data_IF_096946172007
#
_entry.id   IF_096946172007
#
_cell.length_a   1.000
_cell.length_b   1.000
_cell.length_c   1.000
_cell.angle_alpha   90.00
_cell.angle_beta   90.00
_cell.angle_gamma   90.00
#
_symmetry.space_group_name_H-M   'P 1'
#
loop_
_entity.id
_entity.type
_entity.pdbx_description
1 polymer ?
#
# COMPACT_ATOMS: atom_id res chain seq x y z
N UNK A 1 0.94 -9.62 28.79
CA UNK A 1 0.55 -9.01 27.66
C UNK A 1 -0.02 -10.46 26.83
N UNK A 2 -0.93 -10.85 26.30
CA UNK A 2 -1.30 -11.65 25.27
C UNK A 2 -1.42 -11.60 23.81
N UNK A 3 -1.04 -11.86 23.16
CA UNK A 3 -0.73 -11.80 21.96
C UNK A 3 -1.05 -12.76 20.90
N UNK A 4 -1.48 -11.97 19.68
CA UNK A 4 -2.30 -13.16 18.35
C UNK A 4 -0.84 -13.93 17.69
N UNK A 5 -1.12 -14.76 16.74
CA UNK A 5 -0.29 -15.63 17.07
C UNK A 5 0.14 -15.01 15.57
N UNK A 6 2.13 -14.92 15.02
CA UNK A 6 2.59 -14.77 14.17
C UNK A 6 1.72 -15.47 12.64
N UNK A 7 1.20 -14.59 11.64
CA UNK A 7 0.69 -15.22 10.39
C UNK A 7 -0.94 -15.80 10.50
N UNK A 8 -1.19 -15.13 11.65
CA UNK A 8 -2.81 -15.29 11.69
C UNK A 8 -3.39 -14.16 11.08
N UNK A 9 -4.85 -14.54 10.38
CA UNK A 9 -5.40 -13.28 9.83
C UNK A 9 -6.68 -12.96 10.92
N UNK A 10 -6.56 -11.97 11.28
CA UNK A 10 -7.12 -10.77 11.60
C UNK A 10 -8.44 -9.75 10.83
N UNK A 11 -9.54 -10.03 11.75
CA UNK A 11 -10.32 -8.79 10.98
C UNK A 11 -10.11 -7.44 11.63
N UNK A 12 -10.90 -6.44 11.12
CA UNK A 12 -11.13 -5.15 11.67
C UNK A 12 -11.90 -5.24 13.29
N UNK A 13 -11.51 -4.86 14.21
CA UNK A 13 -12.09 -5.01 15.42
C UNK A 13 -11.29 -6.36 16.05
N UNK A 14 -10.39 -6.94 15.67
CA UNK A 14 -10.40 -8.43 16.52
C UNK A 14 -9.73 -8.30 17.74
N UNK A 15 -9.05 -8.74 18.44
CA UNK A 15 -8.15 -8.60 19.57
C UNK A 15 -7.14 -9.06 19.49
N UNK A 16 -5.78 -8.30 18.78
CA UNK A 16 -4.83 -8.68 18.65
C UNK A 16 -3.49 -8.41 19.49
N UNK A 17 -3.95 -8.25 20.87
CA UNK A 17 -3.08 -8.03 21.87
C UNK A 17 -4.03 -7.59 23.23
N UNK A 18 -3.65 -8.27 24.22
CA UNK A 18 -4.53 -7.63 25.55
C UNK A 18 -3.53 -7.89 26.59
N UNK A 19 -3.35 -6.56 27.24
CA UNK A 19 -2.51 -6.24 28.41
C UNK A 19 -3.06 -6.70 29.65
N UNK A 20 -2.59 -6.57 30.69
CA UNK A 20 -2.87 -7.11 32.42
C UNK A 20 -3.40 -6.29 32.77
N UNK A 21 -5.17 -6.39 33.09
CA UNK A 21 -5.64 -4.92 33.30
C UNK A 21 -6.37 -5.36 34.82
N UNK A 22 -5.77 -6.30 35.22
CA UNK A 22 -6.50 -6.61 37.03
C UNK A 22 -6.57 -5.10 37.67
N UNK A 23 -5.21 -4.64 37.70
CA UNK A 23 -5.53 -3.75 38.91
C UNK A 23 -6.12 -2.31 38.18
N UNK A 24 -6.38 -1.77 36.96
CA UNK A 24 -7.49 -1.03 36.17
C UNK A 24 -9.31 -1.63 36.64
N UNK A 25 -9.03 -2.78 36.68
CA UNK A 25 -10.43 -3.40 36.96
C UNK A 25 -10.60 -2.84 38.62
N UNK A 26 -9.85 -2.91 39.70
CA UNK A 26 -9.98 -2.50 41.40
C UNK A 26 -10.05 -1.14 41.04
N UNK A 27 -9.52 -0.38 40.06
CA UNK A 27 -9.61 1.24 40.38
C UNK A 27 -10.75 1.60 39.48
N UNK A 28 -11.25 0.77 38.43
CA UNK A 28 -12.98 0.78 37.91
C UNK A 28 -14.14 1.08 38.92
N UNK A 29 -13.71 -0.10 39.83
CA UNK A 29 -14.38 -0.63 41.10
C UNK A 29 -14.40 0.77 42.32
N UNK A 30 -13.30 1.35 42.51
CA UNK A 30 -12.75 2.00 43.47
C UNK A 30 -13.82 3.95 42.80
N UNK A 31 -13.39 3.73 41.64
CA UNK A 31 -14.25 5.17 41.28
C UNK A 31 -15.62 5.32 41.08
N UNK A 32 -16.17 3.83 40.51
CA UNK A 32 -17.83 3.55 40.83
C UNK A 32 -18.35 3.88 41.96
N UNK A 33 -17.40 3.45 43.10
CA UNK A 33 -17.97 3.49 44.54
C UNK A 33 -17.88 4.97 44.87
N UNK A 34 -16.83 6.07 44.43
CA UNK A 34 -16.21 7.54 44.48
C UNK A 34 -17.61 7.75 43.80
N UNK A 35 -17.94 7.87 42.22
CA UNK A 35 -19.09 8.48 41.95
C UNK A 35 -21.04 8.11 42.64
N UNK A 36 -20.83 7.02 43.33
CA UNK A 36 -21.98 6.69 43.54
C UNK A 36 -22.04 7.49 45.10
N UNK A 37 -20.67 7.27 46.00
CA UNK A 37 -20.89 8.54 47.31
C UNK A 37 -21.04 9.66 46.44
N UNK A 38 -20.56 10.08 45.85
CA UNK A 38 -20.78 11.85 44.93
C UNK A 38 -22.37 11.91 45.07
N UNK A 39 -22.71 11.44 44.53
CA UNK A 39 -24.37 11.25 44.11
C UNK A 39 -25.11 11.15 45.15
N UNK A 40 -24.96 10.42 46.09
CA UNK A 40 -25.47 10.08 47.17
C UNK A 40 -25.43 11.52 48.36
N UNK A 41 -24.07 12.15 48.35
CA UNK A 41 -24.41 13.10 49.24
C UNK A 41 -24.95 14.59 48.09
N UNK A 42 -24.57 14.31 47.23
CA UNK A 42 -25.62 15.44 46.14
C UNK A 42 -26.99 15.50 46.12
N UNK A 43 -27.53 14.47 46.08
CA UNK A 43 -28.89 14.24 46.45
C UNK A 43 -29.67 14.78 47.67
N UNK A 44 -28.68 14.48 48.58
CA UNK A 44 -28.77 14.72 50.26
C UNK A 44 -28.72 15.89 50.58
N UNK A 45 -28.58 16.82 49.71
CA UNK A 45 -28.06 18.32 49.66
C UNK A 45 -28.98 19.35 48.92
N UNK A 46 -29.19 18.45 47.80
CA UNK A 46 -30.35 19.08 46.94
C UNK A 46 -31.69 18.95 47.63
N UNK A 47 -32.00 18.06 48.43
CA UNK A 47 -33.04 17.38 49.41
C UNK A 47 -33.39 18.59 50.45
N UNK A 48 -31.84 19.43 51.25
CA UNK A 48 -31.80 19.97 51.99
C UNK A 48 -32.12 21.62 51.89
N UNK A 49 -31.45 21.68 50.66
CA UNK A 49 -31.38 22.62 50.00
C UNK A 49 -33.06 23.27 49.38
N UNK A 50 -33.62 22.54 48.85
CA UNK A 50 -35.54 22.55 48.76
C UNK A 50 -35.86 22.37 50.20
N UNK A 51 -35.81 21.55 50.94
CA UNK A 51 -36.56 21.96 52.71
C UNK A 51 -36.58 23.52 53.37
N UNK A 52 -35.10 23.90 53.14
CA UNK A 52 -34.52 25.12 53.79
C UNK A 52 -35.33 26.33 52.36
N UNK A 53 -35.33 26.37 51.38
CA UNK A 53 -36.18 27.06 50.78
C UNK A 53 -37.36 27.14 50.65
N UNK A 54 -38.47 25.65 51.53
CA UNK A 54 -39.71 26.35 51.47
C UNK A 54 -39.75 26.75 52.96
N UNK A 55 -39.22 26.26 53.82
CA UNK A 55 -38.85 27.20 55.08
C UNK A 55 -38.40 28.87 55.11
N UNK A 56 -37.75 29.04 54.31
CA UNK A 56 -37.56 30.98 54.07
C UNK A 56 -38.88 31.59 53.35
N UNK A 57 -39.47 30.75 52.43
CA UNK A 57 -40.37 31.09 51.94
C UNK A 57 -41.59 31.24 53.19
N UNK A 58 -41.66 30.78 54.39
CA UNK A 58 -42.69 30.90 55.05
C UNK A 58 -41.95 32.13 56.15
N UNK A 59 -40.57 32.35 56.06
CA UNK A 59 -39.90 33.51 57.06
C UNK A 59 -39.83 31.92 58.18
N UNK A 60 -39.21 31.30 58.18
CA UNK A 60 -39.45 29.95 59.07
C UNK A 60 -37.75 29.73 59.31
N UNK A 61 -36.65 30.24 58.29
CA UNK A 61 -35.45 29.88 58.26
C UNK A 61 -34.64 31.24 57.65
N UNK A 62 -33.62 31.23 58.10
CA UNK A 62 -32.39 32.49 58.44
C UNK A 62 -32.40 32.47 56.27
N UNK A 63 -31.97 33.64 55.48
CA UNK A 63 -32.01 33.31 54.26
C UNK A 63 -30.09 33.08 53.85
N UNK A 64 -29.16 32.98 55.36
CA UNK A 64 -28.06 33.20 54.81
C UNK A 64 -27.73 31.16 55.68
N UNK A 65 -28.72 30.79 55.98
CA UNK A 65 -28.72 29.43 56.33
C UNK A 65 -29.04 28.43 54.61
N UNK A 66 -29.59 28.81 54.11
CA UNK A 66 -30.22 28.78 52.82
C UNK A 66 -28.67 28.72 51.76
N UNK A 67 -28.58 29.83 51.81
CA UNK A 67 -27.21 30.15 50.93
C UNK A 67 -25.89 29.53 51.35
N UNK A 68 -25.64 29.39 52.67
CA UNK A 68 -24.63 28.02 52.73
C UNK A 68 -24.95 26.82 52.68
N UNK A 69 -26.34 26.43 52.68
CA UNK A 69 -26.79 25.44 51.92
C UNK A 69 -26.40 25.18 50.12
N UNK A 70 -26.63 26.00 49.57
CA UNK A 70 -26.91 25.80 48.21
C UNK A 70 -25.16 25.88 47.53
N UNK A 71 -24.57 26.67 48.60
CA UNK A 71 -22.61 26.64 48.20
C UNK A 71 -22.20 25.30 48.57
N UNK A 72 -22.85 24.55 49.59
CA UNK A 72 -22.53 23.37 49.76
C UNK A 72 -23.20 22.33 48.78
N UNK A 73 -24.16 22.50 48.01
CA UNK A 73 -24.77 21.41 47.05
C UNK A 73 -24.00 21.86 45.60
N UNK A 74 -23.65 23.02 45.37
CA UNK A 74 -22.69 23.55 44.43
C UNK A 74 -21.07 22.92 44.33
N UNK A 75 -20.56 22.75 45.96
CA UNK A 75 -19.22 21.90 46.05
C UNK A 75 -19.85 20.60 45.64
N UNK A 76 -20.85 19.75 46.25
CA UNK A 76 -21.02 18.88 46.16
C UNK A 76 -21.37 18.29 44.35
N UNK A 77 -22.04 19.11 43.58
CA UNK A 77 -21.65 18.92 42.14
C UNK A 77 -20.79 19.02 41.54
N UNK A 78 -19.54 19.56 42.05
CA UNK A 78 -18.47 19.71 41.59
C UNK A 78 -17.74 18.59 41.84
N UNK A 79 -17.69 18.07 43.08
CA UNK A 79 -17.17 16.84 43.47
C UNK A 79 -17.62 15.92 42.85
N UNK A 80 -18.91 15.37 42.21
CA UNK A 80 -19.35 14.56 41.40
C UNK A 80 -18.89 14.49 39.92
N UNK A 81 -18.75 15.34 39.52
CA UNK A 81 -18.14 16.42 38.24
C UNK A 81 -16.74 15.27 38.14
N UNK A 82 -15.78 16.05 39.12
CA UNK A 82 -14.53 15.20 39.48
C UNK A 82 -14.90 13.67 38.92
N UNK A 83 -15.38 13.07 40.18
CA UNK A 83 -15.52 11.85 40.49
C UNK A 83 -15.75 10.74 39.11
N UNK A 84 -17.05 11.25 38.31
CA UNK A 84 -17.17 11.00 36.82
C UNK A 84 -16.08 11.09 35.81
N UNK A 85 -15.77 12.05 35.64
CA UNK A 85 -14.29 12.40 35.21
C UNK A 85 -13.11 11.31 35.32
N UNK A 86 -12.76 10.97 36.23
CA UNK A 86 -12.07 9.66 36.80
C UNK A 86 -12.69 8.66 36.60
N UNK A 87 -13.58 8.22 36.93
CA UNK A 87 -14.34 6.79 36.07
C UNK A 87 -14.19 6.87 34.52
N UNK A 88 -14.32 7.87 34.09
CA UNK A 88 -14.32 8.17 32.22
C UNK A 88 -12.93 7.88 32.03
N UNK A 89 -11.53 8.59 33.09
CA UNK A 89 -10.35 7.68 32.31
C UNK A 89 -10.05 6.71 32.72
N UNK A 90 -10.64 5.92 33.76
CA UNK A 90 -9.98 4.32 33.84
C UNK A 90 -11.01 3.69 32.81
N UNK A 91 -11.87 3.66 32.71
CA UNK A 91 -12.89 2.84 31.49
C UNK A 91 -12.05 3.61 30.32
N UNK A 92 -11.29 4.81 29.96
CA UNK A 92 -10.16 4.68 28.99
C UNK A 92 -9.57 3.94 29.01
N UNK A 93 -8.58 3.98 29.64
CA UNK A 93 -7.92 2.96 30.04
C UNK A 93 -7.57 2.28 30.00
N UNK A 94 -8.99 1.02 30.56
CA UNK A 94 -9.29 -0.19 30.56
C UNK A 94 -9.67 -0.46 28.95
N UNK A 95 -10.41 0.20 28.18
CA UNK A 95 -10.48 0.20 26.34
C UNK A 95 -9.38 -0.06 25.73
N UNK A 96 -8.64 0.79 26.39
CA UNK A 96 -6.73 0.55 25.81
C UNK A 96 -5.71 -0.83 26.20
N UNK A 97 -6.31 -1.14 27.06
CA UNK A 97 -5.67 -2.68 27.13
C UNK A 97 -6.06 -3.84 26.40
N UNK A 98 -6.83 -3.67 25.96
CA UNK A 98 -7.41 -4.53 24.76
C UNK A 98 -6.71 -3.88 22.97
N UNK A 99 -5.38 -4.30 22.71
CA UNK A 99 -5.29 -3.73 21.56
C UNK A 99 -5.72 -4.57 19.61
N UNK A 100 -7.06 -3.83 19.33
CA UNK A 100 -7.93 -4.47 18.39
C UNK A 100 -7.15 -3.70 16.88
N UNK A 101 -7.31 -4.76 15.84
CA UNK A 101 -7.35 -4.47 14.36
C UNK A 101 -8.03 -3.39 13.86
N UNK A 102 -6.90 -2.51 13.79
CA UNK A 102 -7.49 -1.11 12.86
C UNK A 102 -8.40 -1.51 11.44
N UNK A 103 -7.56 -2.83 10.58
CA UNK A 103 -8.04 -3.16 9.55
C UNK A 103 -7.94 -4.67 9.22
N UNK A 104 -8.87 -5.32 7.90
CA UNK A 104 -8.56 -6.73 8.12
C UNK A 104 -7.12 -6.36 7.64
N UNK A 105 -6.28 -7.73 8.11
CA UNK A 105 -4.98 -8.09 7.55
C UNK A 105 -4.15 -9.26 8.02
N UNK A 106 -3.08 -9.32 8.18
CA UNK A 106 -2.19 -10.67 9.17
C UNK A 106 -0.83 -9.86 9.93
N UNK A 107 -1.10 -10.89 10.65
CA UNK A 107 0.08 -10.58 11.76
C UNK A 107 1.47 -10.40 11.59
N UNK A 108 2.32 -9.91 10.78
CA UNK A 108 3.22 -10.03 9.96
C UNK A 108 4.65 -9.93 11.30
N UNK A 109 4.80 -9.12 12.36
CA UNK A 109 5.56 -9.38 13.26
C UNK A 109 5.35 -9.36 14.52
N UNK A 110 5.42 -9.89 15.74
CA UNK A 110 5.51 -9.39 16.94
C UNK A 110 6.72 -8.82 17.47
N UNK A 111 6.46 -7.55 17.85
CA UNK A 111 7.86 -6.81 18.58
C UNK A 111 7.98 -7.09 19.81
N UNK A 112 6.85 -7.56 20.71
CA UNK A 112 6.99 -7.52 22.06
C UNK A 112 6.71 -9.06 22.41
N UNK A 113 7.03 -9.78 23.66
CA UNK A 113 6.74 -11.22 23.85
C UNK A 113 5.74 -11.26 24.80
N UNK A 114 4.90 -12.45 25.12
CA UNK A 114 3.78 -12.68 25.87
C UNK A 114 4.37 -12.52 27.49
N UNK A 115 3.76 -11.98 28.39
CA UNK A 115 4.55 -11.87 29.74
C UNK A 115 5.50 -10.53 29.67
N UNK A 116 5.87 -9.62 28.94
CA UNK A 116 6.69 -8.64 28.69
C UNK A 116 5.96 -7.40 29.34
N UNK A 117 6.63 -6.76 30.02
CA UNK A 117 6.32 -5.57 30.33
C UNK A 117 6.71 -4.42 29.04
N UNK A 118 5.34 -3.56 28.88
CA UNK A 118 5.35 -2.51 27.67
C UNK A 118 4.79 -1.21 28.21
N UNK A 119 5.80 -0.46 27.62
CA UNK A 119 5.14 1.23 28.02
C UNK A 119 4.15 1.86 26.74
N UNK A 120 3.54 3.21 27.47
CA UNK A 120 2.83 3.81 26.43
C UNK A 120 3.93 3.94 25.00
N UNK A 121 3.22 3.99 23.98
CA UNK A 121 3.98 3.71 22.60
C UNK A 121 5.00 2.72 22.65
N UNK A 122 5.23 1.85 23.06
CA UNK A 122 5.54 0.86 22.64
C UNK A 122 4.57 -0.05 21.57
N UNK A 123 5.66 -0.46 20.45
CA UNK A 123 5.12 -0.95 19.29
C UNK A 123 4.99 -2.76 19.99
N UNK A 124 3.49 -3.20 19.81
CA UNK A 124 3.59 -4.62 19.85
C UNK A 124 3.31 -5.50 18.98
N UNK A 125 2.85 -5.32 18.16
CA UNK A 125 2.66 -6.24 16.72
C UNK A 125 2.67 -5.41 15.49
N UNK A 126 3.46 -5.98 14.34
CA UNK A 126 2.94 -5.13 13.37
C UNK A 126 1.67 -5.89 12.17
N UNK A 127 0.97 -5.16 12.05
CA UNK A 127 -0.06 -5.67 10.92
C UNK A 127 -0.32 -5.39 9.73
N UNK A 128 -0.06 -6.16 8.50
CA UNK A 128 0.04 -5.82 7.39
C UNK A 128 -1.15 -6.31 6.74
N UNK A 129 -2.15 -4.67 6.18
CA UNK A 129 -3.43 -5.44 5.04
C UNK A 129 -3.03 -6.21 3.42
N UNK A 130 -3.52 -7.05 3.42
CA UNK A 130 -3.11 -8.13 2.23
C UNK A 130 -4.42 -7.81 1.52
N UNK A 131 -5.49 -6.91 1.48
CA UNK A 131 -6.66 -6.56 0.41
C UNK A 131 -6.23 -5.52 -0.48
N UNK A 132 -5.62 -4.71 -0.44
CA UNK A 132 -5.55 -3.50 -1.08
C UNK A 132 -4.21 -3.30 -1.12
N UNK A 133 -3.11 -4.41 -1.98
CA UNK A 133 -2.02 -4.19 -2.33
C UNK A 133 -1.59 -3.04 -3.16
N UNK A 134 -0.30 -2.74 -3.09
CA UNK A 134 -0.27 -1.25 -4.48
C UNK A 134 1.16 -1.66 -4.45
N UNK A 135 1.79 -1.68 -5.64
CA UNK A 135 3.20 -1.35 -5.82
C UNK A 135 3.79 -0.13 -6.17
N UNK A 136 5.24 -0.02 -5.44
CA UNK A 136 5.83 1.35 -5.60
C UNK A 136 6.98 1.23 -6.34
N UNK A 137 6.56 1.93 -7.41
CA UNK A 137 7.78 1.87 -8.73
C UNK A 137 8.16 3.06 -9.13
N UNK A 138 9.50 2.90 -9.53
CA UNK A 138 10.55 4.68 -9.40
C UNK A 138 10.70 4.13 -10.97
N UNK A 139 10.12 5.60 -11.56
CA UNK A 139 10.28 5.95 -12.81
C UNK A 139 10.97 6.59 -13.19
N UNK A 140 12.01 6.96 -14.20
CA UNK A 140 12.13 8.17 -14.51
C UNK A 140 11.62 9.63 -15.05
N UNK A 141 11.66 10.70 -14.56
CA UNK A 141 10.66 12.12 -14.49
C UNK A 141 10.55 12.46 -16.33
N UNK A 142 11.42 11.71 -16.79
CA UNK A 142 11.27 11.99 -18.32
C UNK A 142 9.99 11.05 -18.88
N UNK A 143 9.72 10.11 -18.11
CA UNK A 143 8.48 9.20 -19.05
C UNK A 143 7.03 9.70 -18.31
N UNK A 144 7.38 10.89 -17.64
CA UNK A 144 5.73 11.27 -16.78
C UNK A 144 4.85 12.06 -17.95
N UNK A 145 5.10 12.53 -19.06
CA UNK A 145 4.50 12.69 -20.86
C UNK A 145 3.42 11.49 -20.77
N UNK A 146 4.38 10.52 -21.39
CA UNK A 146 3.53 9.08 -21.86
C UNK A 146 3.31 8.51 -20.73
N UNK A 147 3.06 8.63 -19.00
CA UNK A 147 2.37 8.01 -18.09
C UNK A 147 0.86 8.52 -17.80
N UNK A 148 -0.49 8.45 -17.51
CA UNK A 148 -1.57 8.73 -17.37
C UNK A 148 -2.25 8.40 -16.43
N UNK A 149 -2.78 8.55 -15.40
CA UNK A 149 -3.57 7.82 -14.67
C UNK A 149 -4.94 6.96 -15.29
N UNK A 150 -5.31 5.76 -14.23
CA UNK A 150 -5.58 4.38 -14.65
C UNK A 150 -5.16 3.70 -16.33
N UNK A 151 -3.77 4.43 -16.40
CA UNK A 151 -3.12 3.11 -17.81
C UNK A 151 -2.51 1.95 -17.10
N UNK A 152 -2.82 1.05 -18.02
CA UNK A 152 -2.17 -0.29 -17.73
C UNK A 152 -0.91 -0.17 -17.77
N UNK A 153 0.09 -0.67 -16.99
CA UNK A 153 1.18 -1.04 -17.48
C UNK A 153 2.08 -2.89 -17.43
N UNK A 154 2.69 -3.38 -17.81
CA UNK A 154 2.63 -4.25 -17.92
C UNK A 154 3.94 -4.86 -16.57
N UNK A 155 3.02 -5.90 -15.95
CA UNK A 155 4.17 -6.53 -14.50
C UNK A 155 4.10 -7.52 -14.51
N UNK A 156 5.67 -8.03 -14.72
CA UNK A 156 6.59 -8.95 -13.79
C UNK A 156 7.05 -9.41 -13.18
N UNK A 157 6.84 -10.03 -12.54
CA UNK A 157 7.23 -10.93 -11.27
C UNK A 157 8.05 -12.55 -11.26
N UNK A 158 8.45 -12.98 -10.63
CA UNK A 158 8.70 -14.80 -10.17
C UNK A 158 7.31 -15.48 -10.26
N UNK A 159 6.30 -15.01 -10.11
CA UNK A 159 5.14 -15.60 -9.57
C UNK A 159 3.79 -15.24 -10.86
N UNK A 160 4.57 -14.54 -11.66
CA UNK A 160 3.83 -14.45 -12.83
C UNK A 160 3.90 -13.05 -13.51
N UNK A 161 3.04 -12.66 -14.96
CA UNK A 161 3.11 -11.63 -15.44
C UNK A 161 1.72 -11.20 -15.10
N UNK A 162 1.48 -9.62 -15.49
CA UNK A 162 0.05 -9.25 -15.71
C UNK A 162 0.12 -7.99 -16.02
N UNK A 163 -0.89 -7.08 -16.00
CA UNK A 163 -1.31 -5.92 -16.54
C UNK A 163 -1.80 -5.15 -15.22
N UNK A 164 -1.45 -4.07 -14.58
CA UNK A 164 -1.63 -3.55 -13.05
C UNK A 164 -1.74 -1.67 -13.61
N UNK A 165 -2.94 -1.40 -12.88
CA UNK A 165 -3.21 0.40 -13.18
C UNK A 165 -2.69 1.13 -12.62
N UNK A 166 -2.14 2.14 -13.19
CA UNK A 166 -1.44 2.94 -12.52
C UNK A 166 -2.63 4.17 -11.74
N UNK A 167 -2.88 3.74 -10.08
CA UNK A 167 -3.28 4.77 -9.03
C UNK A 167 -3.21 5.99 -8.79
N UNK A 168 -2.25 6.03 -8.68
CA UNK A 168 -1.11 7.90 -8.78
C UNK A 168 -0.26 7.61 -9.29
N UNK A 169 0.19 9.00 -9.56
CA UNK A 169 1.62 9.48 -10.09
C UNK A 169 2.33 10.44 -9.08
N UNK A 170 3.27 10.50 -8.73
CA UNK A 170 3.75 11.41 -7.59
C UNK A 170 4.99 12.12 -8.41
N UNK A 171 4.57 13.56 -9.23
CA UNK A 171 5.63 13.73 -10.14
C UNK A 171 7.04 14.72 -9.19
N UNK A 172 6.89 14.09 -7.94
CA UNK A 172 8.33 14.68 -7.09
C UNK A 172 9.48 13.97 -7.62
N UNK A 173 10.51 14.59 -8.26
CA UNK A 173 12.32 13.38 -7.92
C UNK A 173 12.33 13.37 -7.25
N UNK A 174 13.05 12.88 -6.03
CA UNK A 174 14.48 12.95 -5.12
C UNK A 174 15.58 13.43 -6.39
N UNK A 175 16.21 14.43 -5.45
CA UNK A 175 17.26 15.56 -5.92
C UNK A 175 18.65 14.57 -6.39
N UNK A 176 18.39 13.29 -5.58
CA UNK A 176 19.91 12.44 -5.97
C UNK A 176 19.23 11.54 -7.05
N UNK A 177 17.90 11.16 -7.20
CA UNK A 177 17.43 9.58 -8.49
C UNK A 177 17.25 10.58 -9.82
N UNK A 178 16.68 11.69 -9.51
CA UNK A 178 15.69 11.78 -10.56
C UNK A 178 14.42 11.04 -10.76
N UNK A 179 14.02 10.30 -9.93
CA UNK A 179 12.79 9.29 -10.57
C UNK A 179 11.75 10.25 -9.91
N UNK A 180 10.69 9.22 -9.75
CA UNK A 180 9.51 9.79 -9.83
C UNK A 180 8.81 8.26 -8.87
N UNK A 181 7.93 8.40 -7.98
CA UNK A 181 6.93 7.17 -7.77
C UNK A 181 6.19 7.22 -8.39
N UNK A 182 5.55 5.91 -9.00
CA UNK A 182 4.50 5.62 -9.53
C UNK A 182 3.97 4.40 -8.84
N UNK A 183 2.43 4.35 -8.52
CA UNK A 183 1.53 3.31 -7.52
C UNK A 183 0.69 3.01 -8.48
N UNK A 184 1.02 1.61 -8.61
CA UNK A 184 -0.19 0.89 -9.57
C UNK A 184 -0.79 -0.16 -8.12
N UNK A 185 -2.03 0.13 -8.82
CA UNK A 185 -2.92 -0.99 -7.86
C UNK A 185 -2.60 -2.46 -8.18
N UNK A 186 -2.74 -3.51 -7.53
CA UNK A 186 -2.07 -4.44 -7.33
C UNK A 186 -3.53 -5.69 -7.11
N UNK A 187 -4.58 -5.47 -6.24
CA UNK A 187 -5.41 -5.86 -5.69
C UNK A 187 -5.93 -7.17 -6.68
N UNK A 188 -5.87 -6.97 -7.74
CA UNK A 188 -6.21 -8.02 -8.43
C UNK A 188 -5.61 -9.02 -8.18
N UNK A 189 -3.98 -9.30 -7.77
CA UNK A 189 -3.03 -10.06 -8.03
C UNK A 189 -2.75 -10.74 -6.33
N UNK A 190 -2.47 -11.88 -6.83
CA UNK A 190 -2.44 -13.24 -5.44
C UNK A 190 -1.51 -13.07 -4.95
N UNK A 191 -0.57 -12.08 -5.03
CA UNK A 191 1.00 -11.66 -4.54
C UNK A 191 1.38 -10.93 -3.18
N UNK A 192 2.40 -12.05 -2.03
CA UNK A 192 2.61 -11.77 -1.54
C UNK A 192 2.89 -10.05 -0.88
N UNK A 193 3.22 -9.80 0.01
CA UNK A 193 3.75 -8.43 0.45
C UNK A 193 4.97 -8.09 0.53
N UNK A 194 5.61 -7.65 0.09
CA UNK A 194 7.45 -7.60 -0.11
C UNK A 194 7.97 -8.41 -1.18
N UNK A 195 7.30 -8.77 -2.60
CA UNK A 195 7.38 -9.23 -3.99
C UNK A 195 7.94 -8.71 -4.70
N UNK A 196 9.19 -8.48 -4.83
CA UNK A 196 9.32 -7.68 -6.01
C UNK A 196 8.99 -7.64 -7.46
N UNK A 197 8.24 -6.38 -7.70
CA UNK A 197 7.85 -6.46 -9.67
C UNK A 197 8.89 -5.62 -10.43
N UNK A 198 8.73 -6.12 -11.78
CA UNK A 198 9.25 -5.47 -12.53
C UNK A 198 8.35 -4.79 -13.82
N UNK A 199 8.29 -3.54 -13.89
CA UNK A 199 7.31 -2.36 -14.51
C UNK A 199 7.91 -2.04 -15.89
N UNK A 200 7.12 -2.11 -17.10
CA UNK A 200 7.29 -1.62 -18.29
C UNK A 200 7.06 -0.21 -18.34
N UNK A 201 7.76 0.34 -18.63
CA UNK A 201 7.46 1.89 -18.73
C UNK A 201 7.52 2.52 -19.95
N UNK A 202 6.51 2.84 -20.43
CA UNK A 202 7.17 4.08 -21.51
C UNK A 202 7.93 4.63 -21.59
N UNK A 203 9.30 5.28 -22.06
CA UNK A 203 10.03 6.44 -21.84
C UNK A 203 10.46 7.43 -23.35
N UNK A 204 9.26 6.78 -24.19
CA UNK A 204 9.03 7.61 -25.53
C UNK A 204 7.74 7.41 -26.25
N UNK A 205 7.29 8.42 -27.61
CA UNK A 205 6.72 7.92 -28.16
C UNK A 205 6.78 6.54 -29.15
N UNK A 206 5.18 5.71 -29.09
CA UNK A 206 5.13 4.55 -30.13
C UNK A 206 5.50 4.91 -31.66
N UNK A 207 6.41 4.55 -31.92
CA UNK A 207 6.83 4.68 -33.32
C UNK A 207 6.43 2.78 -34.06
N UNK A 208 6.17 3.32 -35.14
CA UNK A 208 5.99 2.01 -35.62
C UNK A 208 7.29 1.69 -36.96
N UNK A 209 7.97 1.11 -36.95
CA UNK A 209 9.44 0.35 -36.75
C UNK A 209 9.67 -1.05 -37.77
N UNK A 210 10.45 -0.97 -38.39
CA UNK A 210 10.63 -2.43 -39.03
C UNK A 210 11.77 -3.16 -38.03
N UNK A 211 10.93 -4.42 -37.74
CA UNK A 211 12.05 -5.05 -36.72
C UNK A 211 11.79 -6.52 -37.06
N UNK A 212 13.09 -6.76 -36.91
CA UNK A 212 13.33 -8.19 -37.23
C UNK A 212 13.98 -9.37 -35.79
N UNK A 213 13.36 -10.83 -35.65
CA UNK A 213 13.73 -11.59 -34.94
C UNK A 213 15.59 -11.32 -34.66
N UNK A 214 15.95 -11.02 -33.36
CA UNK A 214 17.18 -10.98 -32.68
C UNK A 214 18.07 -11.82 -33.74
N UNK A 215 17.20 -13.36 -33.87
CA UNK A 215 18.43 -14.21 -34.33
C UNK A 215 18.93 -14.01 -35.59
N UNK A 216 17.98 -13.17 -36.56
CA UNK A 216 18.52 -12.76 -37.79
C UNK A 216 19.63 -11.33 -37.89
N UNK A 217 20.05 -11.24 -37.13
CA UNK A 217 20.83 -9.84 -36.88
C UNK A 217 22.53 -11.22 -37.30
N UNK A 218 23.43 -10.64 -37.70
CA UNK A 218 24.70 -11.26 -38.20
C UNK A 218 25.80 -10.02 -37.89
N UNK A 219 26.53 -10.49 -36.87
CA UNK A 219 27.31 -9.47 -36.20
C UNK A 219 29.12 -9.72 -36.79
N UNK A 220 29.30 -8.58 -37.64
CA UNK A 220 30.88 -8.98 -38.03
C UNK A 220 31.54 -7.80 -37.65
N UNK A 221 32.80 -8.02 -38.33
CA UNK A 221 34.01 -7.22 -37.44
C UNK A 221 33.55 -5.66 -38.79
N UNK A 222 32.87 -6.10 -39.85
CA UNK A 222 32.19 -4.65 -41.03
C UNK A 222 31.01 -4.01 -40.35
N UNK A 223 30.55 -4.28 -39.34
CA UNK A 223 29.44 -4.09 -39.07
C UNK A 223 28.10 -5.62 -38.78
N UNK A 224 26.51 -4.47 -38.21
CA UNK A 224 25.44 -6.13 -38.09
C UNK A 224 25.02 -5.42 -39.73
N UNK A 225 24.73 -6.86 -40.10
CA UNK A 225 23.72 -7.50 -41.04
C UNK A 225 22.80 -8.27 -41.04
N UNK A 226 21.76 -8.34 -42.18
CA UNK A 226 20.76 -9.25 -42.03
C UNK A 226 20.71 -10.02 -43.67
N UNK A 227 19.93 -10.87 -43.86
CA UNK A 227 20.53 -11.68 -44.56
C UNK A 227 19.14 -11.60 -45.61
N UNK A 228 18.26 -10.73 -46.36
CA UNK A 228 16.88 -10.95 -47.22
C UNK A 228 17.48 -12.00 -48.47
N UNK A 229 16.23 -12.94 -48.49
CA UNK A 229 15.74 -13.97 -49.80
C UNK A 229 15.07 -13.10 -50.52
N UNK A 230 15.81 -13.22 -52.33
CA UNK A 230 15.49 -12.65 -52.84
C UNK A 230 14.41 -13.34 -53.95
N UNK A 231 13.81 -12.84 -55.24
CA UNK A 231 13.05 -13.61 -55.77
C UNK A 231 13.72 -14.84 -56.43
N UNK A 232 14.81 -14.59 -56.47
CA UNK A 232 15.41 -16.12 -57.48
C UNK A 232 15.91 -16.95 -56.40
N UNK A 233 15.35 -17.26 -54.79
CA UNK A 233 16.09 -17.70 -54.05
C UNK A 233 17.52 -17.49 -53.35
N UNK A 234 18.19 -16.40 -53.73
CA UNK A 234 19.56 -15.88 -53.56
C UNK A 234 19.48 -15.36 -52.18
N UNK A 235 20.48 -15.19 -51.06
CA UNK A 235 20.91 -14.53 -49.71
C UNK A 235 21.17 -13.42 -50.68
N UNK A 236 20.49 -12.07 -50.14
CA UNK A 236 21.23 -10.71 -50.17
C UNK A 236 22.13 -10.22 -48.76
N UNK A 237 23.06 -9.94 -48.26
CA UNK A 237 23.13 -9.52 -47.08
C UNK A 237 22.84 -7.65 -47.24
N UNK A 238 22.30 -7.26 -46.08
CA UNK A 238 21.86 -6.05 -45.85
C UNK A 238 22.77 -5.46 -44.96
N UNK A 239 23.34 -4.54 -44.72
CA UNK A 239 23.99 -4.00 -43.70
C UNK A 239 22.59 -2.87 -43.39
N UNK A 240 22.84 -3.16 -41.75
CA UNK A 240 21.85 -2.43 -41.44
C UNK A 240 22.18 -1.76 -39.48
N UNK A 241 20.99 -0.70 -39.28
CA UNK A 241 21.71 0.17 -38.22
C UNK A 241 20.37 -0.85 -37.03
N UNK A 242 20.71 -1.09 -36.22
CA UNK A 242 20.77 -1.36 -34.77
C UNK A 242 19.55 -0.62 -34.17
N UNK A 243 18.99 -0.20 -33.94
CA UNK A 243 17.93 0.63 -32.80
C UNK A 243 17.56 0.07 -31.59
N UNK A 244 16.15 0.44 -31.50
CA UNK A 244 15.90 -0.56 -30.16
C UNK A 244 15.41 -1.76 -30.07
N UNK A 245 15.28 -2.64 -28.96
CA UNK A 245 15.03 -4.10 -28.82
C UNK A 245 13.73 -4.30 -27.82
N UNK A 246 13.09 -4.75 -28.14
CA UNK A 246 11.74 -5.24 -27.29
C UNK A 246 11.71 -6.72 -27.70
N UNK A 247 11.67 -7.28 -26.09
CA UNK A 247 11.91 -8.53 -26.18
C UNK A 247 12.39 -9.58 -27.72
N UNK A 248 11.99 -10.28 -28.05
CA UNK A 248 12.94 -11.54 -29.16
C UNK A 248 13.29 -10.58 -30.26
N UNK A 249 12.38 -9.22 -30.54
CA UNK A 249 12.16 -8.09 -31.71
C UNK A 249 13.05 -7.47 -31.88
N UNK A 250 14.19 -6.82 -32.38
CA UNK A 250 15.22 -5.67 -33.14
C UNK A 250 14.71 -4.65 -33.77
N UNK A 251 14.64 -3.78 -33.79
CA UNK A 251 14.67 -2.53 -34.96
C UNK A 251 15.98 -2.55 -35.58
N UNK A 252 15.64 -2.31 -37.05
CA UNK A 252 15.83 -2.49 -37.58
C UNK A 252 16.33 -1.36 -38.99
N UNK A 253 17.31 -0.32 -39.10
CA UNK A 253 17.22 0.72 -40.03
C UNK A 253 18.17 0.14 -41.02
N UNK A 254 17.46 0.16 -41.95
CA UNK A 254 18.23 0.07 -43.43
C UNK A 254 17.74 -0.37 -44.47
N UNK A 255 18.34 -0.70 -45.76
CA UNK A 255 17.28 -0.99 -46.86
C UNK A 255 16.48 -2.34 -47.02
N UNK A 256 15.41 -2.28 -46.00
CA UNK A 256 14.88 -3.46 -45.99
C UNK A 256 12.98 -3.19 -46.05
N UNK A 257 12.31 -3.68 -46.19
CA UNK A 257 10.89 -3.28 -46.31
C UNK A 257 9.48 -4.58 -45.68
N UNK A 258 8.79 -3.82 -45.34
CA UNK A 258 7.89 -4.80 -44.50
C UNK A 258 7.33 -5.99 -45.54
N UNK A 259 7.58 -7.17 -45.59
CA UNK A 259 6.90 -8.26 -45.94
C UNK A 259 8.38 -9.21 -46.91
N UNK A 260 9.76 -8.13 -46.36
CA UNK A 260 11.03 -8.82 -47.26
C UNK A 260 10.95 -10.25 -46.53
N UNK A 261 11.53 -11.25 -47.03
CA UNK A 261 12.15 -12.84 -46.39
C UNK A 261 13.25 -12.55 -45.53
N UNK A 262 13.54 -13.31 -44.49
CA UNK A 262 14.53 -12.82 -43.82
C UNK A 262 15.16 -14.23 -43.22
N UNK A 263 16.41 -14.21 -43.29
CA UNK A 263 16.99 -15.76 -42.65
C UNK A 263 17.14 -15.52 -41.48
N UNK A 264 16.45 -16.15 -40.38
CA UNK A 264 16.18 -16.37 -38.43
C UNK A 264 17.18 -17.31 -38.52
N UNK A 265 17.54 -18.47 -39.13
CA UNK A 265 18.37 -19.63 -38.47
C UNK A 265 19.81 -19.71 -40.23
N UNK A 266 21.09 -19.90 -39.37
CA UNK A 266 21.93 -19.97 -39.58
C UNK A 266 22.91 -18.85 -41.08
N UNK A 267 22.04 -17.72 -40.38
CA UNK A 267 22.48 -16.32 -41.30
C UNK A 267 24.48 -15.72 -41.25
N UNK A 268 24.57 -16.95 -40.07
CA UNK A 268 26.18 -16.64 -39.76
C UNK A 268 26.85 -17.38 -40.84
N UNK A 269 26.42 -18.18 -41.45
CA UNK A 269 27.28 -19.42 -42.60
C UNK A 269 26.63 -18.74 -43.94
N UNK A 270 26.13 -17.98 -44.12
CA UNK A 270 25.97 -17.39 -45.35
C UNK A 270 26.82 -16.61 -45.78
N UNK A 271 26.84 -16.85 -47.52
CA UNK A 271 27.92 -15.70 -48.22
C UNK A 271 26.62 -14.72 -49.12
N UNK A 272 27.18 -13.61 -49.44
CA UNK A 272 26.03 -12.90 -50.43
C UNK A 272 26.33 -13.81 -51.37
N UNK A 273 25.07 -13.58 -52.39
CA UNK A 273 24.76 -14.49 -53.52
C UNK A 273 24.39 -16.09 -53.62
N UNK A 274 24.32 -16.42 -52.09
CA UNK A 274 24.76 -17.88 -52.19
C UNK A 274 23.24 -17.94 -52.10
N UNK A 275 22.87 -19.40 -52.86
CA UNK A 275 21.33 -19.82 -53.41
C UNK A 275 21.00 -20.76 -52.01
N UNK A 276 19.78 -20.50 -51.58
CA UNK A 276 19.00 -21.23 -50.05
C UNK A 276 17.78 -21.64 -50.43
N UNK A 277 17.87 -22.90 -49.99
CA UNK A 277 16.29 -23.79 -49.66
C UNK A 277 15.45 -22.89 -48.84
N UNK A 278 14.33 -22.79 -48.55
CA UNK A 278 13.76 -22.56 -47.99
C UNK A 278 12.82 -23.30 -46.89
N UNK A 279 13.47 -23.73 -45.58
CA UNK A 279 12.27 -25.09 -45.07
C UNK A 279 11.51 -24.85 -44.35
N UNK A 280 11.32 -23.67 -44.09
CA UNK A 280 9.71 -23.51 -43.28
C UNK A 280 9.70 -21.64 -43.73
N UNK A 281 8.39 -21.71 -44.48
CA UNK A 281 7.84 -20.22 -44.28
C UNK A 281 7.49 -19.86 -43.12
N UNK A 282 7.86 -19.56 -42.56
CA UNK A 282 6.86 -18.54 -40.78
C UNK A 282 7.44 -17.24 -41.10
N UNK A 283 6.64 -16.91 -41.95
CA UNK A 283 6.40 -15.31 -42.05
C UNK A 283 5.69 -14.62 -40.75
N UNK A 284 7.20 -13.98 -40.10
CA UNK A 284 6.70 -13.29 -39.08
C UNK A 284 7.53 -11.86 -39.33
N UNK A 285 7.37 -11.05 -40.07
CA UNK A 285 7.40 -9.66 -39.96
C UNK A 285 6.06 -9.32 -39.22
N UNK A 286 6.24 -9.21 -37.97
CA UNK A 286 5.20 -8.62 -37.04
C UNK A 286 5.36 -7.10 -36.78
N UNK A 287 4.52 -6.12 -37.46
CA UNK A 287 4.33 -4.88 -37.69
C UNK A 287 3.93 -4.64 -35.95
N UNK A 288 5.05 -4.27 -35.27
CA UNK A 288 4.95 -3.77 -33.65
C UNK A 288 4.63 -2.63 -33.22
N UNK A 289 3.16 -2.38 -33.31
CA UNK A 289 3.13 -1.35 -32.14
C UNK A 289 3.35 -1.49 -30.74
N UNK A 290 4.23 -0.49 -30.65
CA UNK A 290 4.86 -0.20 -29.22
C UNK A 290 4.32 1.01 -28.82
#
# INVERSE_FOLDING_TARGET
ISLAELGAEVKKGDVIARIDDRTLQIQLQEDQASVANAESRLEFLESEVNRKSTLAKRNLSAITDLDETRSQRDVAQGDLTAARARLAKTRQNLYFTELKAPFDGLVAERLSNQGEYVNNGTAIIRLVETANLEASVFAPLTAYRFLKQSTHLDVDSPLGKGKAMIKSLVPVASNRSHLMEVRLDMSSFDWPVGLNVRVAVANGESKEVLAVPRDALVLRREGTSIFRINSENSAEQISVHVGMAAGELVEVIGEINAGDKIVVRGAERLRPGQAVQIKSDNSALVSGKQ
#
